data_IF_850688280946
#
_entry.id   IF_850688280946
#
_cell.length_a   1.000
_cell.length_b   1.000
_cell.length_c   1.000
_cell.angle_alpha   90.00
_cell.angle_beta   90.00
_cell.angle_gamma   90.00
#
_symmetry.space_group_name_H-M   'P 1'
#
loop_
_entity.id
_entity.type
_entity.pdbx_description
1 polymer ?
#
# COMPACT_ATOMS: atom_id res chain seq x y z
N UNK A 1 54.93 -32.90 49.88
CA UNK A 1 54.83 -34.39 49.38
C UNK A 1 53.52 -34.90 48.98
N UNK A 2 53.04 -35.23 48.08
CA UNK A 2 51.74 -35.61 47.39
C UNK A 2 50.43 -35.39 48.44
N UNK A 3 49.74 -34.29 47.71
CA UNK A 3 47.94 -34.23 47.48
C UNK A 3 47.71 -35.35 46.71
N UNK A 4 46.56 -35.74 47.52
CA UNK A 4 46.15 -37.18 46.87
C UNK A 4 44.63 -36.10 45.76
N UNK A 5 44.45 -36.99 45.09
CA UNK A 5 43.22 -37.41 44.04
C UNK A 5 42.25 -38.02 44.82
N UNK A 6 41.21 -37.86 44.34
CA UNK A 6 39.94 -38.27 44.57
C UNK A 6 38.92 -37.49 43.94
N UNK A 7 37.98 -38.02 42.58
CA UNK A 7 37.09 -37.70 41.48
C UNK A 7 35.83 -38.11 42.26
N UNK A 8 34.66 -37.63 42.32
CA UNK A 8 33.19 -37.64 42.56
C UNK A 8 32.61 -36.87 41.28
N UNK A 9 32.34 -37.94 40.28
CA UNK A 9 30.81 -38.59 39.77
C UNK A 9 29.70 -37.87 39.80
N UNK A 10 29.65 -37.93 38.46
CA UNK A 10 28.32 -37.84 37.59
C UNK A 10 27.23 -36.72 38.00
N UNK A 11 27.31 -35.85 36.56
CA UNK A 11 26.07 -35.06 36.34
C UNK A 11 25.65 -35.51 34.64
N UNK A 12 24.51 -36.53 35.36
CA UNK A 12 23.65 -37.15 34.28
C UNK A 12 22.55 -35.81 34.06
N UNK A 13 22.73 -35.42 33.49
CA UNK A 13 21.44 -34.31 32.84
C UNK A 13 21.24 -34.84 31.24
N UNK A 14 20.73 -35.62 30.91
CA UNK A 14 20.06 -36.00 29.70
C UNK A 14 18.47 -35.03 30.30
N UNK A 15 17.76 -34.03 29.87
CA UNK A 15 16.96 -33.97 29.49
C UNK A 15 17.00 -32.86 27.43
N UNK A 16 16.16 -34.27 26.78
CA UNK A 16 15.82 -33.41 25.61
C UNK A 16 14.73 -33.28 25.39
N UNK A 17 14.03 -32.78 24.30
CA UNK A 17 12.29 -32.51 24.22
C UNK A 17 11.73 -31.42 24.77
N UNK A 18 10.69 -30.49 24.74
CA UNK A 18 10.44 -30.34 23.48
C UNK A 18 10.31 -28.82 23.50
N UNK A 19 10.98 -27.62 22.61
CA UNK A 19 10.25 -26.42 22.15
C UNK A 19 9.90 -26.38 21.08
N UNK A 20 8.20 -26.90 21.54
CA UNK A 20 7.28 -26.68 20.41
C UNK A 20 7.50 -24.92 19.90
N UNK A 21 8.38 -24.81 18.98
CA UNK A 21 8.78 -23.19 18.13
C UNK A 21 7.14 -23.32 17.48
N UNK A 22 6.24 -23.25 18.47
CA UNK A 22 4.59 -22.84 17.82
C UNK A 22 5.50 -21.30 16.33
N UNK A 23 5.80 -21.85 15.36
CA UNK A 23 5.92 -20.60 14.83
C UNK A 23 4.13 -20.22 14.20
N UNK A 24 3.77 -18.82 14.61
CA UNK A 24 2.90 -18.15 13.99
C UNK A 24 2.96 -18.67 12.54
N UNK A 25 2.29 -19.71 12.19
CA UNK A 25 1.28 -19.23 10.81
C UNK A 25 0.34 -18.10 10.72
N UNK A 26 1.32 -17.25 10.15
CA UNK A 26 0.71 -16.06 9.80
C UNK A 26 -0.17 -16.20 8.76
N UNK A 27 -1.56 -16.86 9.17
CA UNK A 27 -2.68 -16.35 8.19
C UNK A 27 -2.47 -14.98 6.74
N UNK A 28 -2.61 -15.60 5.49
CA UNK A 28 -2.54 -14.71 4.85
C UNK A 28 -3.48 -14.55 4.37
N UNK A 29 -4.17 -12.67 4.94
CA UNK A 29 -4.94 -12.42 5.04
C UNK A 29 -5.11 -12.25 3.65
N UNK A 30 -6.48 -12.80 3.13
CA UNK A 30 -6.61 -12.65 1.44
C UNK A 30 -7.04 -11.20 1.09
N UNK A 31 -6.32 -10.34 0.39
CA UNK A 31 -6.69 -9.30 0.65
C UNK A 31 -7.25 -9.33 -0.65
N UNK A 32 -8.76 -8.70 -0.59
CA UNK A 32 -9.38 -8.64 -1.67
C UNK A 32 -9.34 -7.86 -2.77
N UNK A 33 -9.06 -7.94 -4.01
CA UNK A 33 -9.17 -6.88 -4.95
C UNK A 33 -10.73 -6.02 -5.55
N UNK A 34 -10.34 -4.81 -5.65
CA UNK A 34 -11.44 -3.92 -6.03
C UNK A 34 -11.03 -3.31 -7.42
N UNK A 35 -11.67 -3.82 -8.69
CA UNK A 35 -11.37 -3.08 -10.04
C UNK A 35 -12.30 -1.72 -10.22
N UNK A 36 -11.60 -0.59 -10.61
CA UNK A 36 -12.45 0.87 -10.74
C UNK A 36 -12.04 0.80 -12.32
N UNK A 37 -12.99 1.67 -13.42
CA UNK A 37 -12.59 2.31 -14.63
C UNK A 37 -13.26 3.26 -14.67
N UNK A 38 -13.80 4.13 -13.29
CA UNK A 38 -14.02 5.45 -13.69
C UNK A 38 -13.96 6.27 -12.08
N UNK A 39 -14.36 7.32 -12.02
CA UNK A 39 -14.17 8.42 -11.20
C UNK A 39 -15.29 7.88 -9.48
N UNK A 40 -15.85 7.56 -9.93
CA UNK A 40 -17.62 7.33 -9.04
C UNK A 40 -17.03 5.66 -8.49
N UNK A 41 -16.33 4.43 -9.20
CA UNK A 41 -15.89 3.73 -8.48
C UNK A 41 -14.97 3.21 -7.90
N UNK A 42 -13.96 4.34 -8.36
CA UNK A 42 -12.07 4.67 -7.64
C UNK A 42 -12.81 5.51 -6.54
N UNK A 43 -14.07 6.66 -6.18
CA UNK A 43 -14.23 6.83 -5.06
C UNK A 43 -14.87 5.88 -3.90
N UNK A 44 -15.41 5.34 -4.62
CA UNK A 44 -16.70 4.29 -3.63
C UNK A 44 -15.35 3.32 -3.11
N UNK A 45 -14.94 2.55 -4.06
CA UNK A 45 -13.79 1.81 -3.31
C UNK A 45 -12.80 2.17 -2.52
N UNK A 46 -12.09 3.64 -2.14
CA UNK A 46 -11.45 4.26 -1.77
C UNK A 46 -12.35 4.57 -0.40
N UNK A 47 -13.57 5.14 -0.69
CA UNK A 47 -14.27 5.07 1.20
C UNK A 47 -14.74 3.93 1.54
N UNK A 48 -15.56 2.57 0.42
CA UNK A 48 -16.02 1.71 1.40
C UNK A 48 -14.97 0.66 0.90
N UNK A 49 -14.11 0.04 0.75
CA UNK A 49 -12.95 -0.99 0.39
C UNK A 49 -11.72 -0.44 0.78
N UNK A 50 -11.13 0.61 1.18
CA UNK A 50 -9.63 0.79 1.93
C UNK A 50 -9.38 -0.30 2.62
N UNK A 51 -8.96 -1.28 2.35
CA UNK A 51 -8.51 -2.93 2.77
C UNK A 51 -8.08 -3.74 1.73
N UNK A 52 -8.82 -3.39 0.46
CA UNK A 52 -8.62 -3.87 -0.85
C UNK A 52 -7.62 -3.34 -1.54
N UNK A 53 -6.91 -4.14 -2.08
CA UNK A 53 -6.21 -3.61 -3.34
C UNK A 53 -7.21 -3.29 -4.19
N UNK A 54 -6.43 -1.64 -4.67
CA UNK A 54 -7.54 -0.64 -5.62
C UNK A 54 -6.29 -1.27 -6.67
N UNK A 55 -7.26 -1.42 -8.34
CA UNK A 55 -6.66 -1.94 -9.26
C UNK A 55 -7.62 -1.01 -10.46
N UNK A 56 -6.65 -0.08 -11.29
CA UNK A 56 -7.36 0.84 -12.49
C UNK A 56 -7.32 -0.18 -13.37
N UNK A 57 -8.55 0.04 -14.21
CA UNK A 57 -8.43 -1.00 -15.36
C UNK A 57 -8.68 0.18 -16.65
N UNK A 58 -8.97 1.07 -16.49
CA UNK A 58 -9.18 2.51 -17.39
C UNK A 58 -8.34 3.69 -17.12
N UNK A 59 -8.18 4.57 -18.16
CA UNK A 59 -7.82 6.10 -17.79
C UNK A 59 -9.33 6.72 -16.94
N UNK A 60 -9.18 7.50 -15.74
CA UNK A 60 -10.16 8.36 -15.07
C UNK A 60 -10.20 9.23 -15.51
N UNK A 61 -11.20 10.23 -15.68
CA UNK A 61 -11.55 11.48 -15.73
C UNK A 61 -12.45 11.54 -14.29
N UNK A 62 -11.62 12.70 -13.39
CA UNK A 62 -12.30 12.86 -11.77
C UNK A 62 -13.57 13.68 -11.93
N UNK A 63 -14.35 13.70 -11.06
CA UNK A 63 -15.40 14.22 -11.13
C UNK A 63 -15.26 14.56 -9.70
N UNK A 64 -16.19 16.01 -9.12
CA UNK A 64 -16.52 16.80 -7.95
C UNK A 64 -17.32 15.62 -7.16
N UNK A 65 -16.38 15.21 -6.12
CA UNK A 65 -17.19 14.62 -4.91
C UNK A 65 -17.95 15.11 -3.75
N UNK A 66 -18.69 14.85 -2.71
CA UNK A 66 -18.95 15.80 -1.86
C UNK A 66 -18.25 15.64 -0.75
N UNK A 67 -17.51 14.85 -0.56
CA UNK A 67 -16.49 14.51 0.55
C UNK A 67 -15.20 14.52 0.34
N UNK A 68 -14.71 14.72 1.51
CA UNK A 68 -12.65 14.39 1.31
C UNK A 68 -12.98 12.92 1.70
N UNK A 69 -12.03 12.61 1.01
CA UNK A 69 -11.60 11.19 1.41
C UNK A 69 -10.35 10.63 2.42
N UNK A 70 -10.83 10.39 3.69
CA UNK A 70 -10.12 9.98 4.40
C UNK A 70 -9.95 9.08 4.80
N UNK A 71 -8.71 8.41 5.09
CA UNK A 71 -7.83 7.13 5.05
C UNK A 71 -7.37 6.68 6.51
N UNK A 72 -8.31 5.63 7.14
CA UNK A 72 -7.83 5.38 8.21
C UNK A 72 -6.30 4.18 8.59
N UNK A 73 -7.23 3.30 7.31
CA UNK A 73 -6.05 2.26 7.27
C UNK A 73 -5.34 2.81 5.77
N UNK A 74 -3.52 2.04 5.37
CA UNK A 74 -3.19 1.87 4.41
C UNK A 74 -3.96 1.01 3.46
N UNK A 75 -3.72 2.37 2.23
CA UNK A 75 -4.76 1.80 0.80
C UNK A 75 -3.52 1.99 0.01
N UNK A 76 -3.57 1.02 -1.08
CA UNK A 76 -3.06 0.73 -2.01
C UNK A 76 -3.51 0.49 -3.10
N UNK A 77 -3.00 1.52 -4.43
CA UNK A 77 -3.75 2.06 -5.36
C UNK A 77 -2.85 1.61 -6.55
N UNK A 78 -3.46 0.72 -7.39
CA UNK A 78 -2.52 -0.37 -9.01
C UNK A 78 -3.07 0.93 -9.55
N UNK A 79 -1.97 1.71 -10.34
CA UNK A 79 -2.65 2.34 -11.57
C UNK A 79 -2.28 2.06 -12.82
N UNK A 80 -1.10 0.80 -12.58
CA UNK A 80 -0.62 0.65 -14.00
C UNK A 80 -0.41 1.23 -15.07
N UNK A 81 -0.62 1.12 -16.55
CA UNK A 81 -0.27 2.69 -17.45
C UNK A 81 -1.62 3.09 -17.26
N UNK A 82 -2.64 3.87 -16.25
CA UNK A 82 -3.71 4.17 -16.39
C UNK A 82 -3.09 5.85 -15.59
N UNK A 83 -3.67 6.62 -15.95
CA UNK A 83 -4.20 8.16 -15.76
C UNK A 83 -5.23 8.61 -15.02
N UNK A 84 -4.98 9.40 -13.83
CA UNK A 84 -5.98 10.16 -13.31
C UNK A 84 -5.95 11.52 -13.91
N UNK A 85 -7.39 12.09 -14.87
CA UNK A 85 -7.09 13.45 -15.20
C UNK A 85 -8.05 14.13 -14.06
N UNK A 86 -7.63 15.11 -13.41
CA UNK A 86 -8.73 16.17 -12.69
C UNK A 86 -8.39 17.55 -13.32
N UNK A 87 -9.70 17.50 -13.91
CA UNK A 87 -10.47 18.53 -14.99
C UNK A 87 -9.89 20.02 -13.87
N UNK A 88 -10.18 21.26 -14.89
CA UNK A 88 -10.19 22.33 -14.36
C UNK A 88 -10.88 23.26 -12.70
N UNK A 89 -12.50 22.20 -12.87
CA UNK A 89 -13.17 22.79 -12.06
C UNK A 89 -13.48 21.87 -11.13
N UNK A 90 -12.51 20.79 -11.17
CA UNK A 90 -12.54 19.67 -10.11
C UNK A 90 -11.25 19.31 -9.12
N UNK A 91 -11.79 18.81 -7.94
CA UNK A 91 -10.50 18.85 -6.93
C UNK A 91 -10.79 17.18 -6.28
N UNK A 92 -9.17 16.49 -6.28
CA UNK A 92 -8.91 15.11 -5.83
C UNK A 92 -8.46 15.54 -4.24
N UNK A 93 -9.10 15.11 -3.30
CA UNK A 93 -8.35 15.31 -1.77
C UNK A 93 -8.39 13.99 -1.01
N UNK A 94 -7.47 13.52 -0.93
CA UNK A 94 -6.75 12.38 -0.02
C UNK A 94 -6.15 12.89 0.94
N UNK A 95 -6.87 12.02 2.26
CA UNK A 95 -6.11 12.51 3.74
C UNK A 95 -5.97 11.11 3.93
N UNK A 96 -4.63 10.77 4.44
CA UNK A 96 -4.14 9.43 5.21
C UNK A 96 -3.12 8.60 4.42
N UNK A 97 -2.98 7.61 4.76
CA UNK A 97 -2.03 6.91 4.38
C UNK A 97 -2.55 5.75 3.13
N UNK A 98 -2.09 7.00 2.16
CA UNK A 98 -2.54 5.94 0.68
C UNK A 98 -1.78 6.11 -0.19
N UNK A 99 -0.89 4.96 -1.24
CA UNK A 99 -0.48 4.82 -1.64
C UNK A 99 -0.24 4.24 -3.21
N UNK A 100 -0.22 5.42 -4.16
CA UNK A 100 -0.66 5.48 -5.74
C UNK A 100 0.42 4.96 -6.28
N UNK A 101 0.20 3.75 -7.09
CA UNK A 101 1.42 3.05 -7.84
C UNK A 101 1.00 2.96 -8.72
N UNK A 102 2.33 3.64 -9.94
CA UNK A 102 2.16 3.92 -11.60
C UNK A 102 3.17 2.90 -12.38
N UNK A 103 2.66 2.32 -13.42
CA UNK A 103 3.65 1.36 -14.26
C UNK A 103 4.53 1.89 -14.98
N UNK A 104 5.04 1.47 -15.73
CA UNK A 104 6.43 1.78 -16.84
C UNK A 104 6.20 2.37 -17.99
N UNK A 105 4.75 3.44 -17.72
CA UNK A 105 4.03 3.86 -18.70
C UNK A 105 4.54 5.33 -19.04
N UNK A 106 4.64 6.41 -20.10
CA UNK A 106 5.12 7.68 -20.39
C UNK A 106 4.18 8.78 -19.86
N UNK A 107 3.01 8.21 -19.55
CA UNK A 107 2.30 9.22 -19.35
C UNK A 107 1.76 9.35 -17.71
N UNK A 108 1.72 10.68 -17.19
CA UNK A 108 1.79 10.93 -16.18
C UNK A 108 0.45 10.11 -15.62
N UNK A 109 0.76 9.62 -13.89
CA UNK A 109 -0.26 8.91 -13.51
C UNK A 109 -1.59 10.41 -12.82
N UNK A 110 -1.14 11.17 -12.45
CA UNK A 110 -1.88 12.39 -12.11
C UNK A 110 -1.59 13.59 -13.41
N UNK A 111 -3.02 13.79 -14.35
CA UNK A 111 -2.35 15.08 -14.90
C UNK A 111 -3.53 16.02 -14.56
N UNK A 112 -3.12 17.54 -14.10
CA UNK A 112 -4.07 17.77 -12.91
C UNK A 112 -3.90 19.33 -13.57
N UNK A 113 -5.47 19.72 -13.86
CA UNK A 113 -5.39 21.24 -14.34
C UNK A 113 -6.34 21.69 -13.62
N UNK A 114 -7.20 20.83 -12.88
CA UNK A 114 -7.65 21.68 -11.47
C UNK A 114 -6.95 21.44 -10.00
N UNK A 115 -7.51 20.82 -9.14
CA UNK A 115 -7.07 20.73 -8.03
C UNK A 115 -6.27 19.29 -7.47
N UNK A 116 -4.82 18.81 -7.33
CA UNK A 116 -4.67 17.64 -6.14
C UNK A 116 -4.06 18.38 -5.01
N UNK A 117 -4.97 17.57 -3.66
CA UNK A 117 -4.61 18.09 -2.37
C UNK A 117 -4.54 16.60 -1.90
N UNK A 118 -3.30 16.31 -1.39
CA UNK A 118 -2.52 15.24 -0.38
C UNK A 118 -2.00 15.80 0.96
N UNK A 119 -1.73 14.17 1.70
CA UNK A 119 -1.53 15.03 3.46
C UNK A 119 -0.04 14.13 3.16
N UNK A 120 0.39 14.45 3.96
CA UNK A 120 2.38 13.57 4.33
C UNK A 120 2.23 12.23 4.55
N UNK A 121 0.79 11.83 4.63
CA UNK A 121 0.89 10.13 4.54
C UNK A 121 0.74 9.59 3.21
N UNK A 122 0.45 10.60 2.49
CA UNK A 122 0.02 10.04 1.07
C UNK A 122 1.40 9.78 -0.23
N UNK A 123 1.58 9.09 -0.81
CA UNK A 123 2.38 8.47 -1.43
C UNK A 123 2.59 8.26 -3.30
N UNK A 124 2.72 9.14 -4.15
CA UNK A 124 2.79 9.10 -5.03
C UNK A 124 3.90 8.18 -6.12
N UNK A 125 4.11 6.83 -6.60
CA UNK A 125 5.09 6.49 -7.30
C UNK A 125 5.23 6.06 -8.32
N UNK A 126 5.40 6.89 -9.19
CA UNK A 126 5.93 6.35 -10.32
C UNK A 126 6.88 5.35 -10.80
N UNK A 127 7.24 4.57 -11.65
CA UNK A 127 8.07 3.72 -11.94
C UNK A 127 8.49 3.41 -13.39
N UNK A 128 9.71 3.63 -13.94
CA UNK A 128 10.08 3.78 -14.88
C UNK A 128 11.00 4.99 -15.87
N UNK A 129 11.41 4.31 -17.06
CA UNK A 129 12.46 5.29 -18.04
C UNK A 129 11.20 6.72 -18.37
N UNK A 130 11.22 7.64 -17.73
CA UNK A 130 10.34 9.27 -18.32
C UNK A 130 9.25 8.82 -17.52
N UNK A 131 8.98 8.36 -16.60
CA UNK A 131 7.75 8.18 -15.95
C UNK A 131 7.18 9.24 -14.90
N UNK A 132 5.97 10.00 -14.98
CA UNK A 132 5.70 10.94 -14.17
C UNK A 132 4.76 10.77 -13.42
N UNK A 133 4.81 10.95 -11.62
CA UNK A 133 3.82 10.89 -10.73
C UNK A 133 2.68 12.05 -11.51
N UNK A 134 3.32 13.45 -11.02
CA UNK A 134 2.27 14.53 -11.34
C UNK A 134 2.71 15.18 -12.05
N UNK A 135 1.87 15.35 -13.03
CA UNK A 135 2.16 16.69 -14.39
C UNK A 135 1.04 17.56 -14.06
N UNK A 136 1.01 18.84 -13.57
CA UNK A 136 0.60 19.94 -14.00
C UNK A 136 0.29 20.65 -15.36
N UNK A 137 -0.91 20.57 -15.52
CA UNK A 137 -1.37 20.89 -16.85
C UNK A 137 -1.56 21.95 -16.41
N UNK A 138 -1.13 23.61 -17.81
CA UNK A 138 -1.18 25.00 -17.98
C UNK A 138 -2.52 25.06 -18.31
#
# INVERSE_FOLDING_TARGET
>A
MKSAKTLFFSVLILFPLTFLSACPVRASETTKITYCSNARELYEALLYHPTDTIILTDDIIWENFPDVMEFSTPTEVYMGNYSIQIPYDCSFYAKGPVEFYGGTGTQPMFLVNGYLNTTEQTQITASGESCTAVQIAD
#
